data_IF_247008843445
#
_entry.id   IF_247008843445
#
_cell.length_a   1.000
_cell.length_b   1.000
_cell.length_c   1.000
_cell.angle_alpha   90.00
_cell.angle_beta   90.00
_cell.angle_gamma   90.00
#
_symmetry.space_group_name_H-M   'P 1'
#
loop_
_entity.id
_entity.type
_entity.pdbx_description
1 polymer ?
#
# COMPACT_ATOMS: atom_id res chain seq x y z
N UNK A 1 -11.68 -14.00 -9.49
CA UNK A 1 -10.90 -13.79 -8.05
C UNK A 1 -10.30 -12.61 -8.71
N UNK A 2 -10.32 -11.24 -7.90
CA UNK A 2 -9.60 -10.03 -8.17
C UNK A 2 -8.20 -9.87 -7.70
N UNK A 3 -7.49 -10.39 -8.39
CA UNK A 3 -5.76 -10.94 -8.08
C UNK A 3 -5.09 -9.11 -7.35
N UNK A 4 -5.72 -8.56 -6.47
CA UNK A 4 -5.22 -7.24 -6.37
C UNK A 4 -4.39 -7.09 -5.54
N UNK A 5 -4.70 -7.79 -4.48
CA UNK A 5 -3.71 -8.28 -3.45
C UNK A 5 -2.22 -9.15 -3.96
N UNK A 6 -1.98 -9.26 -4.71
CA UNK A 6 -0.88 -10.46 -4.96
C UNK A 6 0.07 -9.70 -6.07
N UNK A 7 1.23 -9.54 -5.89
CA UNK A 7 2.29 -9.36 -7.51
C UNK A 7 3.43 -10.47 -7.71
N UNK A 8 3.30 -10.16 -8.71
CA UNK A 8 4.02 -11.25 -10.02
C UNK A 8 5.48 -10.69 -9.80
N UNK A 9 6.40 -11.42 -9.99
CA UNK A 9 8.01 -11.05 -9.94
C UNK A 9 8.11 -9.96 -10.63
N UNK A 10 7.57 -9.75 -12.00
CA UNK A 10 7.41 -8.67 -12.83
C UNK A 10 7.24 -7.41 -12.14
N UNK A 11 5.95 -7.56 -11.96
CA UNK A 11 5.63 -6.57 -10.91
C UNK A 11 6.48 -5.90 -9.90
N UNK A 12 6.78 -6.58 -8.92
CA UNK A 12 8.12 -6.77 -8.41
C UNK A 12 8.97 -5.56 -8.78
N UNK A 13 9.74 -6.45 -9.61
CA UNK A 13 11.35 -5.76 -10.02
C UNK A 13 10.46 -4.50 -10.92
N UNK A 14 8.97 -4.04 -11.82
CA UNK A 14 8.85 -2.87 -11.53
C UNK A 14 8.46 -1.90 -10.85
N UNK A 15 8.65 -1.94 -10.09
CA UNK A 15 7.80 -1.23 -8.80
C UNK A 15 9.48 -0.77 -7.94
N UNK A 16 10.36 -1.71 -7.71
CA UNK A 16 11.97 -1.34 -7.37
C UNK A 16 12.52 -0.82 -8.15
N UNK A 17 12.01 -0.16 -9.69
CA UNK A 17 12.67 0.44 -10.58
C UNK A 17 12.42 1.92 -10.30
N UNK A 18 10.91 1.97 -9.67
CA UNK A 18 9.93 3.44 -9.45
C UNK A 18 10.36 3.69 -7.82
N UNK A 19 10.99 2.51 -7.62
CA UNK A 19 10.98 3.32 -6.10
C UNK A 19 12.91 2.87 -5.75
N UNK A 20 14.02 3.08 -6.47
CA UNK A 20 15.37 2.95 -6.77
C UNK A 20 15.96 3.52 -5.91
N UNK A 21 15.49 4.91 -5.57
CA UNK A 21 16.00 6.21 -4.77
C UNK A 21 14.85 6.26 -3.50
N UNK A 22 14.52 4.94 -3.02
CA UNK A 22 13.92 5.11 -1.78
C UNK A 22 13.96 4.01 -0.97
N UNK A 23 14.91 3.57 -0.14
CA UNK A 23 15.36 2.38 0.39
C UNK A 23 14.23 1.84 1.27
N UNK A 24 13.44 2.66 2.13
CA UNK A 24 12.35 2.09 3.04
C UNK A 24 11.36 1.41 2.23
N UNK A 25 11.30 1.80 0.89
CA UNK A 25 10.05 1.46 0.00
C UNK A 25 10.92 -0.32 -1.05
N UNK A 26 12.11 0.28 -0.74
CA UNK A 26 12.86 -1.03 -1.46
C UNK A 26 12.54 -2.71 -0.34
N UNK A 27 12.95 -2.14 1.15
CA UNK A 27 12.87 -3.31 2.18
C UNK A 27 11.18 -3.73 1.98
N UNK A 28 10.51 -2.99 2.01
CA UNK A 28 8.96 -3.43 2.03
C UNK A 28 8.76 -4.26 0.40
N UNK A 29 9.63 -3.98 -0.54
CA UNK A 29 9.21 -4.76 -1.79
C UNK A 29 10.10 -6.03 -1.83
N UNK A 30 11.31 -6.00 -0.81
CA UNK A 30 11.93 -7.32 -0.33
C UNK A 30 11.08 -8.20 0.51
N UNK A 31 10.08 -7.75 1.75
CA UNK A 31 9.37 -8.71 1.95
C UNK A 31 8.12 -8.75 1.39
N UNK A 32 7.90 -8.44 0.89
CA UNK A 32 6.06 -8.87 -0.28
C UNK A 32 6.94 -9.40 -1.50
N UNK A 33 8.36 -9.65 -1.75
CA UNK A 33 8.77 -10.57 -2.44
C UNK A 33 9.22 -12.05 -1.66
N UNK A 34 9.47 -12.35 -0.40
CA UNK A 34 9.65 -12.85 0.70
C UNK A 34 8.21 -13.89 0.65
N UNK A 35 7.08 -12.74 0.80
CA UNK A 35 5.98 -13.57 1.05
C UNK A 35 5.04 -14.00 -0.69
N UNK A 36 6.10 -14.55 -1.17
CA UNK A 36 5.64 -14.72 -2.85
C UNK A 36 4.75 -13.91 -3.78
N UNK A 37 5.35 -12.38 -3.27
CA UNK A 37 4.13 -11.14 -3.60
C UNK A 37 3.14 -11.30 -2.82
N UNK A 38 2.88 -12.01 -1.61
CA UNK A 38 1.49 -11.23 -1.19
C UNK A 38 1.50 -10.13 -0.27
N UNK A 39 0.57 -8.96 -0.88
CA UNK A 39 0.33 -7.57 -0.26
C UNK A 39 -0.27 -7.95 1.33
N UNK A 40 -1.40 -8.66 1.47
CA UNK A 40 -1.77 -9.03 2.60
C UNK A 40 -1.08 -9.30 3.71
N UNK A 41 -0.16 -10.42 3.37
CA UNK A 41 0.46 -10.92 4.60
C UNK A 41 1.85 -10.29 4.94
N UNK A 42 2.90 -9.68 3.74
CA UNK A 42 3.58 -8.91 4.20
C UNK A 42 3.14 -7.55 4.89
N UNK A 43 2.14 -6.86 4.21
CA UNK A 43 1.63 -5.63 5.45
C UNK A 43 0.99 -6.19 7.15
N UNK A 44 0.47 -6.90 6.73
CA UNK A 44 0.04 -7.95 8.23
C UNK A 44 1.47 -7.93 9.20
N UNK A 45 2.97 -8.59 8.73
CA UNK A 45 4.39 -8.53 9.06
C UNK A 45 4.65 -6.89 8.94
N UNK A 46 4.95 -6.31 8.23
CA UNK A 46 5.08 -4.85 8.78
C UNK A 46 4.71 -4.41 9.49
N UNK A 47 3.27 -4.50 9.55
CA UNK A 47 2.57 -3.79 10.66
C UNK A 47 2.75 -4.41 12.26
N UNK A 48 3.47 -5.54 12.35
CA UNK A 48 4.11 -6.38 13.48
C UNK A 48 5.36 -5.47 14.03
N UNK A 49 6.26 -5.40 12.87
CA UNK A 49 7.82 -4.61 13.00
C UNK A 49 7.35 -3.62 13.49
N UNK A 50 6.57 -2.67 13.06
CA UNK A 50 6.40 -1.36 12.92
C UNK A 50 5.78 -0.90 14.13
N UNK A 51 4.83 -1.75 14.92
CA UNK A 51 3.91 -1.49 15.77
C UNK A 51 2.44 -0.51 15.51
N UNK A 52 2.11 -0.78 14.57
CA UNK A 52 0.94 -0.57 13.62
C UNK A 52 -0.06 -0.85 14.57
N UNK A 53 -0.95 -0.29 14.74
CA UNK A 53 -2.20 -1.33 15.36
C UNK A 53 -3.26 -1.11 14.35
N UNK A 54 -3.33 -1.98 13.81
CA UNK A 54 -4.61 -2.39 12.98
C UNK A 54 -6.15 -2.52 13.85
N UNK A 55 -7.03 -2.09 13.52
CA UNK A 55 -8.29 -2.60 14.13
C UNK A 55 -8.88 -3.81 13.31
N UNK A 56 -8.35 -4.97 13.92
CA UNK A 56 -8.82 -6.34 13.68
C UNK A 56 -10.16 -6.50 14.41
N UNK A 57 -10.98 -7.34 14.05
CA UNK A 57 -12.02 -7.61 14.68
C UNK A 57 -12.08 -8.94 14.06
N UNK A 58 -12.17 -9.89 15.10
CA UNK A 58 -12.22 -11.17 14.99
C UNK A 58 -13.73 -11.78 14.48
N UNK A 59 -12.75 -12.51 13.04
CA UNK A 59 -14.03 -13.16 12.53
C UNK A 59 -14.22 -12.33 10.89
N UNK A 60 -13.59 -11.18 10.29
CA UNK A 60 -13.61 -10.66 9.49
C UNK A 60 -11.97 -11.22 8.59
N UNK A 61 -12.09 -11.78 7.25
CA UNK A 61 -11.30 -11.51 6.25
C UNK A 61 -10.75 -10.32 6.25
N UNK A 62 -9.45 -9.92 6.81
CA UNK A 62 -9.25 -8.46 6.85
C UNK A 62 -8.32 -8.47 5.89
N UNK A 63 -8.77 -7.75 5.04
CA UNK A 63 -8.07 -6.70 3.90
C UNK A 63 -7.32 -5.98 4.72
N UNK A 64 -6.19 -6.33 5.72
CA UNK A 64 -5.14 -4.77 6.17
C UNK A 64 -5.23 -3.67 5.47
N UNK A 65 -4.73 -4.30 4.07
CA UNK A 65 -4.57 -2.78 3.52
C UNK A 65 -5.81 -1.76 3.16
N UNK A 66 -7.23 -2.34 2.56
CA UNK A 66 -8.31 -1.65 3.00
C UNK A 66 -8.64 -1.25 4.12
N UNK A 67 -8.32 -1.37 5.59
CA UNK A 67 -8.43 -0.93 6.59
C UNK A 67 -7.52 0.10 6.73
N UNK A 68 -6.46 -0.30 6.59
CA UNK A 68 -5.14 1.54 6.67
C UNK A 68 -5.72 2.31 5.54
N UNK A 69 -5.96 2.23 4.24
CA UNK A 69 -6.53 3.02 3.07
C UNK A 69 -7.60 3.86 3.70
N UNK A 70 -8.70 3.14 4.00
CA UNK A 70 -9.80 3.36 5.14
C UNK A 70 -9.55 4.55 6.15
N UNK A 71 -8.85 3.96 7.12
CA UNK A 71 -7.89 5.24 7.97
C UNK A 71 -7.09 6.39 7.57
N UNK A 72 -6.74 6.14 6.11
CA UNK A 72 -6.23 7.85 5.71
C UNK A 72 -6.83 8.06 4.12
N UNK A 73 -8.46 7.55 4.39
CA UNK A 73 -9.15 7.59 3.13
C UNK A 73 -9.51 9.24 3.09
N UNK A 74 -9.10 10.42 3.62
CA UNK A 74 -8.85 11.97 3.37
C UNK A 74 -7.77 12.09 2.48
N UNK A 75 -7.00 11.25 2.88
CA UNK A 75 -5.70 11.53 1.88
C UNK A 75 -5.43 11.18 0.89
N UNK A 76 -5.81 9.34 0.57
CA UNK A 76 -6.12 8.74 -0.36
C UNK A 76 -7.35 9.08 -1.78
N UNK A 77 -7.94 9.67 -0.70
CA UNK A 77 -9.32 10.08 -1.90
C UNK A 77 -9.28 11.67 -2.08
N UNK A 78 -8.16 12.21 -1.86
CA UNK A 78 -7.34 14.01 -2.31
C UNK A 78 -7.47 13.79 -3.47
N UNK A 79 -8.04 14.34 -4.08
CA UNK A 79 -7.71 15.09 -5.96
C UNK A 79 -6.44 14.63 -6.21
N UNK A 80 -5.19 15.50 -5.50
CA UNK A 80 -3.71 15.86 -5.40
C UNK A 80 -3.18 14.16 -5.36
N UNK A 81 -3.60 13.76 -4.57
CA UNK A 81 -3.27 12.20 -4.15
C UNK A 81 -3.27 11.70 -5.28
N UNK A 82 -4.70 11.45 -5.80
CA UNK A 82 -4.83 10.66 -7.13
C UNK A 82 -4.49 10.76 -8.09
N UNK A 83 -4.42 12.29 -8.48
CA UNK A 83 -3.84 12.38 -9.27
C UNK A 83 -2.42 12.30 -9.08
N UNK A 84 -1.49 12.10 -8.57
CA UNK A 84 0.19 11.51 -8.02
C UNK A 84 0.07 10.30 -8.54
N UNK A 85 -0.63 8.93 -7.93
CA UNK A 85 -0.82 7.78 -8.29
C UNK A 85 -1.29 8.00 -9.40
N UNK A 86 -2.00 8.48 -10.37
CA UNK A 86 -2.51 8.29 -11.94
C UNK A 86 -1.40 8.96 -12.71
N UNK A 87 -0.53 9.75 -12.26
CA UNK A 87 0.80 9.92 -12.87
C UNK A 87 2.03 8.95 -12.30
N UNK A 88 2.61 7.89 -12.25
CA UNK A 88 3.40 6.59 -11.59
C UNK A 88 4.18 7.60 -10.50
N UNK A 89 3.55 8.57 -9.94
CA UNK A 89 4.79 9.66 -8.81
C UNK A 89 4.65 8.46 -7.70
N UNK A 90 4.69 7.73 -7.58
CA UNK A 90 4.60 6.45 -6.46
C UNK A 90 5.29 7.19 -4.84
N UNK A 91 6.37 7.42 -5.49
CA UNK A 91 7.69 7.64 -3.96
C UNK A 91 6.66 9.30 -3.64
N UNK A 92 6.56 10.17 -4.16
CA UNK A 92 6.03 11.18 -3.71
C UNK A 92 4.60 10.65 -3.17
N UNK A 93 3.38 9.61 -3.92
CA UNK A 93 2.35 9.26 -3.30
C UNK A 93 2.24 8.39 -1.87
N UNK A 94 3.66 8.06 -1.58
CA UNK A 94 4.04 6.88 -0.69
C UNK A 94 4.48 8.02 0.40
N UNK A 95 5.24 8.95 0.58
CA UNK A 95 5.72 10.25 1.12
C UNK A 95 4.67 11.27 1.86
N UNK A 96 3.52 11.45 0.77
CA UNK A 96 2.37 11.95 1.55
C UNK A 96 1.20 11.09 2.36
N UNK A 97 1.32 10.04 2.21
CA UNK A 97 0.45 8.93 2.96
C UNK A 97 1.20 8.46 3.71
N UNK A 98 2.48 8.33 3.82
CA UNK A 98 3.52 8.23 5.11
C UNK A 98 3.19 9.25 6.43
N UNK A 99 3.08 10.53 6.13
CA UNK A 99 3.34 11.56 6.63
C UNK A 99 1.64 12.26 6.89
N UNK A 100 0.89 11.90 6.39
CA UNK A 100 -0.49 12.43 6.53
C UNK A 100 -1.07 11.51 7.19
N UNK A 101 -1.14 10.20 7.05
CA UNK A 101 -1.70 8.95 7.59
C UNK A 101 -0.93 8.62 9.23
N UNK A 102 0.71 9.19 9.30
CA UNK A 102 1.57 9.04 10.57
C UNK A 102 1.37 7.55 10.58
N UNK A 103 1.74 6.93 9.39
CA UNK A 103 2.38 5.55 9.31
C UNK A 103 3.34 5.20 8.90
N UNK A 104 4.73 4.33 8.93
CA UNK A 104 5.61 3.89 8.62
C UNK A 104 5.60 3.94 6.86
N UNK A 105 6.95 4.72 6.19
CA UNK A 105 7.21 4.20 4.71
C UNK A 105 6.59 3.20 4.19
N UNK A 106 7.36 1.82 4.71
CA UNK A 106 7.14 0.49 4.70
C UNK A 106 5.53 -0.05 4.25
N UNK A 107 4.88 0.52 4.97
CA UNK A 107 3.55 0.40 5.33
C UNK A 107 2.64 1.21 4.25
N UNK A 108 3.07 2.35 3.89
CA UNK A 108 2.65 3.60 3.01
C UNK A 108 2.68 2.87 1.84
N UNK A 109 4.37 2.29 1.78
CA UNK A 109 4.55 1.40 -0.12
C UNK A 109 3.62 0.46 -0.16
N UNK A 110 3.31 -0.48 0.56
CA UNK A 110 2.60 -1.57 0.69
C UNK A 110 0.96 -1.28 0.07
N UNK A 111 0.05 0.06 1.04
CA UNK A 111 -0.91 0.49 0.80
C UNK A 111 -0.74 1.43 -0.38
N UNK A 112 0.04 2.09 -0.90
CA UNK A 112 0.42 2.59 -1.98
C UNK A 112 0.03 1.77 -3.47
N UNK A 113 1.34 0.85 -3.46
CA UNK A 113 1.06 -0.28 -4.49
C UNK A 113 -0.68 -1.22 -4.46
N UNK A 114 -0.98 -1.52 -3.55
CA UNK A 114 -2.56 -1.53 -3.38
C UNK A 114 -3.44 -1.35 -4.15
N UNK A 115 -3.35 0.11 -4.12
CA UNK A 115 -3.89 1.23 -4.80
C UNK A 115 -4.20 1.11 -6.37
N UNK A 116 -2.97 1.32 -6.11
CA UNK A 116 -2.50 1.65 -8.03
C UNK A 116 -2.78 0.04 -8.79
N UNK A 117 -2.73 -1.14 -8.02
CA UNK A 117 -2.86 -2.13 -8.57
C UNK A 117 -4.90 -2.62 -8.71
N UNK A 118 -5.16 -1.71 -7.46
CA UNK A 118 -6.83 -2.23 -6.98
C UNK A 118 -7.39 -1.06 -8.38
N UNK A 119 -6.77 -0.03 -8.77
CA UNK A 119 -7.39 0.96 -9.34
C UNK A 119 -7.91 2.43 -8.34
N UNK A 120 -7.58 3.45 -7.94
CA UNK A 120 -7.76 4.16 -6.87
C UNK A 120 -8.93 4.61 -6.77
N UNK A 121 -8.86 5.04 -7.98
CA UNK A 121 -10.79 5.68 -8.55
C UNK A 121 -11.68 4.99 -8.11
N UNK A 122 -11.54 4.00 -8.47
CA UNK A 122 -12.84 2.49 -8.16
C UNK A 122 -12.81 2.62 -6.91
N UNK A 123 -11.21 2.41 -6.04
CA UNK A 123 -11.82 2.17 -4.60
C UNK A 123 -12.23 3.53 -4.02
N UNK A 124 -12.15 4.47 -4.19
CA UNK A 124 -12.65 5.63 -3.71
C UNK A 124 -14.33 5.80 -3.62
N UNK A 125 -15.12 5.38 -4.93
CA UNK A 125 -16.41 5.50 -5.07
C UNK A 125 -16.82 4.16 -4.38
N UNK A 126 -16.32 2.97 -4.40
CA UNK A 126 -16.97 2.06 -3.19
C UNK A 126 -16.69 2.22 -2.20
N UNK A 127 -15.69 2.89 -1.52
CA UNK A 127 -15.13 2.86 -0.16
C UNK A 127 -15.35 4.28 0.16
N UNK A 128 -16.89 4.99 -0.18
CA UNK A 128 -17.00 6.33 0.44
C UNK A 128 -17.39 6.36 1.85
#
# INVERSE_FOLDING_TARGET
MDNTTQLTPEEIQHYRQQFKDYPEALDALDLIAETDGDLIKSAGLLAMETGVKIPTRAGEEDNILDKLAKKCRSIVCDDDFINDLMKDLLTVAVATLAAGGQIPISVATSVVIYLAKKGIKQWCQFNA
#
